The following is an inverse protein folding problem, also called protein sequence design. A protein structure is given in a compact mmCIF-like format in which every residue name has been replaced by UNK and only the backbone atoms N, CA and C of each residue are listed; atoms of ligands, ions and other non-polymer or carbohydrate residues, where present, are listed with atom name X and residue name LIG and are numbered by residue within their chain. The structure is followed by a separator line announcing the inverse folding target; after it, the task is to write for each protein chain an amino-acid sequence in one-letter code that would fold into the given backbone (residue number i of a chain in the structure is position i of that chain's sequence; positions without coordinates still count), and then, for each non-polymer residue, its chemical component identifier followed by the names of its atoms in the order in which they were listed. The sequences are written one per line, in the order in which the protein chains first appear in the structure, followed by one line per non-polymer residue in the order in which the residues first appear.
data_IF_695696080149
#
_entry.id   IF_695696080149
#
_cell.length_a   1.000
_cell.length_b   1.000
_cell.length_c   1.000
_cell.angle_alpha   90.00
_cell.angle_beta   90.00
_cell.angle_gamma   90.00
#
_symmetry.space_group_name_H-M   'P 1'
#
loop_
_entity.id
_entity.type
_entity.pdbx_description
1 polymer ?
#
# COMPACT_ATOMS: atom_id res chain seq x y z
N UNK A 1 12.97 6.14 -0.17
CA UNK A 1 11.92 5.68 0.58
C UNK A 1 10.04 5.83 -0.37
N UNK A 2 9.41 4.81 0.70
CA UNK A 2 8.34 4.61 0.22
C UNK A 2 7.47 5.82 0.22
N UNK A 3 7.87 6.74 1.29
CA UNK A 3 7.00 8.24 1.62
C UNK A 3 7.44 9.34 0.66
N UNK A 4 8.42 9.13 -0.15
CA UNK A 4 8.98 10.07 -1.25
C UNK A 4 7.98 9.28 -2.53
N UNK A 5 8.04 8.43 -3.02
CA UNK A 5 7.06 7.88 -3.62
C UNK A 5 5.40 8.47 -3.53
N UNK A 6 4.90 8.18 -2.38
CA UNK A 6 3.55 8.90 -1.84
C UNK A 6 3.79 10.41 -1.99
N UNK A 7 4.82 11.11 -1.56
CA UNK A 7 4.65 12.37 -1.53
C UNK A 7 4.31 13.34 -3.22
N UNK A 8 5.39 12.27 -4.23
CA UNK A 8 5.31 12.60 -5.57
C UNK A 8 3.97 12.27 -6.05
N UNK A 9 3.07 11.39 -6.13
CA UNK A 9 1.85 10.61 -5.98
C UNK A 9 0.87 11.78 -5.61
N UNK A 10 0.77 12.51 -4.42
CA UNK A 10 -0.11 13.50 -3.65
C UNK A 10 0.26 14.75 -5.09
N UNK A 11 0.92 15.21 -5.57
CA UNK A 11 1.11 16.31 -6.45
C UNK A 11 0.37 16.03 -8.08
N UNK A 12 -0.09 14.59 -8.00
CA UNK A 12 -0.99 14.10 -9.11
C UNK A 12 -2.32 13.73 -8.85
N UNK A 13 -2.65 13.85 -7.84
CA UNK A 13 -3.77 13.63 -7.07
C UNK A 13 -5.05 13.90 -7.85
N UNK A 14 -5.29 14.81 -8.06
CA UNK A 14 -6.41 15.67 -9.01
C UNK A 14 -6.47 15.28 -10.18
N UNK A 15 -5.36 15.14 -10.91
CA UNK A 15 -5.42 14.52 -12.37
C UNK A 15 -5.70 13.03 -12.57
N UNK A 16 -5.43 12.03 -11.40
CA UNK A 16 -5.59 10.48 -11.78
C UNK A 16 -6.86 10.28 -11.14
N UNK A 17 -7.87 11.22 -9.74
CA UNK A 17 -8.30 10.60 -9.18
C UNK A 17 -8.40 10.17 -7.95
N UNK A 18 -9.52 10.28 -7.20
CA UNK A 18 -9.62 9.44 -5.69
C UNK A 18 -9.35 8.53 -6.12
N UNK A 19 -9.74 7.64 -6.06
CA UNK A 19 -9.53 5.77 -7.01
C UNK A 19 -8.60 5.35 -7.07
N UNK A 20 -7.95 5.78 -7.80
CA UNK A 20 -6.80 5.98 -8.46
C UNK A 20 -5.25 6.29 -7.72
N UNK A 21 -5.61 6.95 -6.83
CA UNK A 21 -4.80 7.65 -6.19
C UNK A 21 -4.72 6.50 -4.57
N UNK A 22 -5.81 6.14 -4.17
CA UNK A 22 -5.88 5.09 -3.49
C UNK A 22 -5.27 4.07 -3.34
N UNK A 23 -5.64 3.50 -4.75
CA UNK A 23 -4.98 1.89 -5.03
C UNK A 23 -3.33 2.28 -5.61
N UNK A 24 -2.89 3.22 -5.77
CA UNK A 24 -1.50 3.44 -6.42
C UNK A 24 -0.63 3.31 -4.67
N UNK A 25 -1.38 4.29 -3.93
CA UNK A 25 -0.78 4.11 -2.26
C UNK A 25 -1.08 3.03 -1.66
N UNK A 26 -1.87 2.29 -1.73
CA UNK A 26 -2.02 0.82 -1.12
C UNK A 26 -1.03 0.15 -1.79
N UNK A 27 -1.19 0.08 -3.02
CA UNK A 27 0.42 -0.75 -3.42
C UNK A 27 1.59 -0.14 -3.47
N UNK A 28 2.09 0.82 -3.32
CA UNK A 28 2.93 1.14 -2.85
C UNK A 28 3.53 0.88 -1.49
N UNK A 29 2.90 1.14 -0.51
CA UNK A 29 3.11 0.58 0.68
C UNK A 29 2.70 -0.88 1.02
N UNK A 30 1.58 -1.43 0.42
CA UNK A 30 2.20 -2.98 0.35
C UNK A 30 3.69 -3.51 -0.21
N UNK A 31 3.96 -2.91 -1.37
CA UNK A 31 5.12 -3.57 -1.41
C UNK A 31 6.16 -3.06 -0.88
N UNK A 32 6.00 -2.44 -0.10
CA UNK A 32 7.25 -1.83 0.86
C UNK A 32 6.97 -2.88 2.35
N UNK A 33 5.69 -3.22 2.43
CA UNK A 33 6.08 -3.97 3.84
C UNK A 33 5.73 -5.58 3.38
N UNK A 34 5.68 -5.89 2.38
CA UNK A 34 5.74 -7.19 1.78
C UNK A 34 7.57 -7.31 1.51
N UNK A 35 7.65 -6.45 0.93
CA UNK A 35 9.38 -7.05 0.14
C UNK A 35 10.22 -6.96 1.86
N UNK A 36 10.01 -6.23 3.42
CA UNK A 36 10.63 -6.10 4.05
C UNK A 36 9.97 -7.26 4.79
N UNK A 37 8.99 -8.29 4.86
CA UNK A 37 8.60 -8.91 5.57
C UNK A 37 9.28 -10.63 5.07
N UNK A 38 9.27 -10.30 3.93
CA UNK A 38 10.51 -11.52 2.88
C UNK A 38 11.53 -11.53 3.10
N UNK A 39 12.16 -10.23 3.70
CA UNK A 39 13.64 -9.99 3.76
C UNK A 39 13.61 -11.41 5.33
N UNK A 40 13.05 -11.07 6.52
CA UNK A 40 12.77 -11.23 7.59
C UNK A 40 12.12 -12.55 7.90
N UNK A 41 11.33 -13.13 6.98
CA UNK A 41 10.26 -14.40 6.94
C UNK A 41 10.71 -15.33 5.77
N UNK A 42 10.56 -16.01 5.82
CA UNK A 42 9.95 -17.27 4.06
C UNK A 42 8.66 -16.61 3.68
N UNK A 43 7.79 -16.65 4.60
CA UNK A 43 6.34 -16.07 3.96
C UNK A 43 5.97 -14.71 4.56
N UNK A 44 4.67 -14.29 3.72
CA UNK A 44 4.64 -12.68 4.22
C UNK A 44 2.79 -13.08 5.03
N UNK A 45 2.78 -12.91 6.29
CA UNK A 45 1.89 -12.78 6.87
C UNK A 45 1.14 -11.65 6.57
N UNK A 46 0.01 -11.92 5.81
CA UNK A 46 -1.60 -11.11 4.80
C UNK A 46 -2.12 -10.47 5.33
N UNK A 47 -2.69 -11.22 6.80
CA UNK A 47 -3.41 -10.37 7.73
C UNK A 47 -2.66 -9.11 8.35
N UNK A 48 -1.78 -9.38 8.72
CA UNK A 48 -0.93 -8.04 9.17
C UNK A 48 -0.44 -7.03 8.52
N UNK A 49 -0.08 -7.55 6.92
CA UNK A 49 0.28 -6.66 5.71
C UNK A 49 -0.89 -5.92 5.59
N UNK A 50 -2.11 -6.60 5.45
CA UNK A 50 -3.40 -5.79 5.31
C UNK A 50 -3.57 -4.34 6.58
N UNK A 51 -3.47 -5.09 7.82
CA UNK A 51 -3.03 -3.91 8.93
C UNK A 51 -2.42 -2.57 8.62
N UNK A 52 -0.99 -3.19 8.68
CA UNK A 52 -0.35 -2.61 8.13
C UNK A 52 -0.64 -1.30 6.72
N UNK A 53 -1.04 -1.82 6.00
CA UNK A 53 -1.44 -0.79 4.76
C UNK A 53 -2.63 -0.20 5.81
N UNK A 54 -3.66 -0.83 6.04
CA UNK A 54 -4.63 0.33 6.21
C UNK A 54 -4.60 1.62 7.24
N UNK A 55 -3.60 0.91 8.35
CA UNK A 55 -2.98 2.38 9.50
C UNK A 55 -2.69 2.91 8.33
N UNK A 56 -1.48 2.74 7.55
CA UNK A 56 -0.73 4.20 6.89
C UNK A 56 -2.29 4.70 6.08
N UNK A 57 -2.46 4.13 5.16
CA UNK A 57 -4.09 4.53 4.29
C UNK A 57 -4.51 5.89 5.54
N UNK A 58 -5.02 5.17 6.43
CA UNK A 58 -5.80 6.35 7.37
C UNK A 58 -4.85 7.54 7.76
N UNK A 59 -3.49 7.36 7.88
CA UNK A 59 -2.51 8.37 8.42
C UNK A 59 -2.56 8.97 7.25
N UNK A 60 -2.65 9.14 5.92
CA UNK A 60 -2.48 9.85 5.18
C UNK A 60 -3.55 10.44 4.48
N UNK A 61 -4.82 9.99 5.28
CA UNK A 61 -6.26 10.60 4.91
C UNK A 61 -7.00 9.63 3.89
N UNK A 62 -6.22 8.36 3.29
CA UNK A 62 -7.05 7.62 2.39
C UNK A 62 -7.23 6.43 2.56
N UNK A 63 -8.75 6.40 1.90
CA UNK A 63 -9.74 5.39 2.36
C UNK A 63 -8.99 3.73 2.35
N UNK A 64 -9.54 2.90 3.26
CA UNK A 64 -8.76 1.72 3.45
C UNK A 64 -9.33 0.56 2.37
N UNK A 65 -8.38 -0.65 1.96
CA UNK A 65 -8.72 -1.08 1.30
C UNK A 65 -8.75 -2.39 1.47
N UNK A 66 -9.51 -3.39 0.41
CA UNK A 66 -10.19 -4.89 1.29
C UNK A 66 -8.75 -5.03 1.61
N UNK A 67 -8.97 -6.64 2.23
CA UNK A 67 -7.95 -7.63 1.94
C UNK A 67 -7.80 -8.36 0.82
N UNK A 68 -8.92 -8.69 0.30
CA UNK A 68 -8.92 -9.10 -1.41
C UNK A 68 -8.21 -8.40 -2.20
N UNK A 69 -7.95 -6.80 -2.01
CA UNK A 69 -6.88 -5.87 -2.67
C UNK A 69 -5.38 -6.65 -2.57
N UNK A 70 -5.01 -6.64 -0.96
CA UNK A 70 -3.83 -7.17 -0.61
C UNK A 70 -3.54 -8.34 -1.49
N UNK A 71 -4.11 -9.12 -1.27
CA UNK A 71 -3.78 -10.82 -1.70
C UNK A 71 -3.64 -10.65 -2.80
N UNK A 72 -4.14 -9.40 -4.53
CA UNK A 72 -3.87 -9.13 -5.45
C UNK A 72 -2.48 -8.54 -5.46
N UNK A 73 -2.22 -7.68 -5.14
CA UNK A 73 -0.81 -6.69 -4.89
C UNK A 73 0.40 -7.70 -4.52
N UNK A 74 -0.23 -8.73 -3.25
CA UNK A 74 1.08 -9.87 -2.90
C UNK A 74 1.46 -10.32 -3.79
N UNK A 75 0.73 -11.11 -4.57
CA UNK A 75 1.19 -11.92 -6.02
C UNK A 75 1.93 -11.65 -6.81
N UNK A 76 2.07 -10.01 -6.90
CA UNK A 76 2.27 -9.34 -8.19
C UNK A 76 3.75 -9.07 -7.71
N UNK A 77 4.28 -8.32 -6.20
CA UNK A 77 5.47 -7.82 -5.74
C UNK A 77 5.78 -8.60 -5.30
#
# INVERSE_FOLDING_TARGET
MYQEKLKNLEAVRSDIGEDLFRRICASVITEHYATAMRTRHSEVNKTMLHQLVNLHLREIGVEEVSYGFIRRVDRVC
#
